data_IF_448550561336
#
_entry.id   IF_448550561336
#
_cell.length_a   1.000
_cell.length_b   1.000
_cell.length_c   1.000
_cell.angle_alpha   90.00
_cell.angle_beta   90.00
_cell.angle_gamma   90.00
#
_symmetry.space_group_name_H-M   'P 1'
#
loop_
_entity.id
_entity.type
_entity.pdbx_description
1 polymer ?
#
# COMPACT_ATOMS: atom_id res chain seq x y z
N UNK A 1 68.13 26.37 -6.47
CA UNK A 1 68.34 24.75 -6.72
C UNK A 1 66.47 24.39 -7.27
N UNK A 2 66.50 24.03 -8.53
CA UNK A 2 65.03 23.66 -8.75
C UNK A 2 64.68 21.93 -8.77
N UNK A 3 64.12 21.52 -7.84
CA UNK A 3 63.96 19.76 -7.52
C UNK A 3 63.23 19.28 -8.27
N UNK A 4 63.42 19.38 -10.10
CA UNK A 4 62.88 18.32 -10.40
C UNK A 4 62.53 17.11 -10.26
N UNK A 5 61.00 16.68 -9.75
CA UNK A 5 60.25 15.47 -9.41
C UNK A 5 60.31 15.06 -10.66
N UNK A 6 60.99 13.61 -10.64
CA UNK A 6 60.82 12.67 -12.26
C UNK A 6 58.95 12.68 -12.03
N UNK A 7 58.34 12.69 -13.38
CA UNK A 7 56.98 12.37 -12.84
C UNK A 7 56.72 10.94 -13.38
N UNK A 8 57.81 10.03 -13.14
CA UNK A 8 57.47 8.44 -13.37
C UNK A 8 57.34 8.29 -11.58
N UNK A 9 58.14 8.93 -10.73
CA UNK A 9 57.77 8.99 -9.13
C UNK A 9 56.21 9.10 -9.26
N UNK A 10 56.05 10.32 -9.52
CA UNK A 10 54.42 11.10 -9.22
C UNK A 10 53.72 9.84 -9.39
N UNK A 11 53.62 9.12 -10.20
CA UNK A 11 52.79 8.36 -10.87
C UNK A 11 53.03 6.80 -9.87
N UNK A 12 53.76 6.29 -9.61
CA UNK A 12 54.43 5.19 -8.62
C UNK A 12 53.93 5.75 -7.34
N UNK A 13 53.76 7.09 -6.84
CA UNK A 13 53.36 7.47 -5.43
C UNK A 13 51.58 7.78 -5.57
N UNK A 14 51.09 8.02 -6.59
CA UNK A 14 49.86 7.47 -7.21
C UNK A 14 48.90 6.65 -7.37
N UNK A 15 49.73 5.35 -7.27
CA UNK A 15 49.43 4.16 -7.23
C UNK A 15 49.17 3.46 -6.42
N UNK A 16 50.36 3.73 -5.37
CA UNK A 16 50.49 3.14 -3.83
C UNK A 16 49.19 4.05 -2.66
N UNK A 17 48.83 5.39 -3.31
CA UNK A 17 48.03 5.72 -2.38
C UNK A 17 46.89 5.17 -3.10
N UNK A 18 46.61 5.31 -3.99
CA UNK A 18 44.71 3.99 -4.95
C UNK A 18 44.77 2.85 -4.07
N UNK A 19 46.04 2.33 -4.16
CA UNK A 19 45.84 0.95 -3.28
C UNK A 19 45.53 0.46 -2.12
N UNK A 20 46.42 1.77 -1.45
CA UNK A 20 46.12 1.81 0.27
C UNK A 20 44.52 2.28 0.38
N UNK A 21 43.48 3.29 -0.24
CA UNK A 21 43.02 3.90 -0.30
C UNK A 21 41.58 2.64 -0.58
N UNK A 22 42.03 2.00 -1.62
CA UNK A 22 40.68 0.50 -1.85
C UNK A 22 41.07 -0.37 -0.71
N UNK A 23 42.11 -1.00 -0.24
CA UNK A 23 41.99 -1.45 1.08
C UNK A 23 41.54 -1.06 2.19
N UNK A 24 41.26 0.51 2.12
CA UNK A 24 40.76 1.41 3.56
C UNK A 24 39.25 1.21 3.24
N UNK A 25 38.86 1.34 2.17
CA UNK A 25 37.74 1.19 1.37
C UNK A 25 36.96 0.07 2.00
N UNK A 26 37.39 -1.09 1.25
CA UNK A 26 37.19 -2.24 1.86
C UNK A 26 37.34 -2.96 3.32
N UNK A 27 38.07 -2.22 4.66
CA UNK A 27 37.73 -2.44 5.37
C UNK A 27 36.98 -1.59 6.03
N UNK A 28 36.25 -0.44 5.91
CA UNK A 28 35.28 0.31 6.50
C UNK A 28 34.25 -0.50 5.84
N UNK A 29 33.94 -1.30 4.55
CA UNK A 29 32.68 -1.71 4.56
C UNK A 29 32.55 -3.02 5.24
N UNK A 30 33.54 -3.41 5.99
CA UNK A 30 33.55 -4.42 6.97
C UNK A 30 32.69 -4.24 8.16
N UNK A 31 32.45 -3.15 8.60
CA UNK A 31 32.27 -2.98 10.06
C UNK A 31 31.28 -1.88 10.08
N UNK A 32 30.46 -1.22 8.74
CA UNK A 32 29.63 -0.67 8.67
C UNK A 32 28.36 -1.75 8.69
N UNK A 33 28.47 -2.67 8.36
CA UNK A 33 27.29 -3.47 7.77
C UNK A 33 26.54 -4.46 8.93
N UNK A 34 27.70 -4.60 10.16
CA UNK A 34 26.91 -5.29 11.73
C UNK A 34 26.37 -4.61 12.34
N UNK A 35 26.28 -3.10 12.51
CA UNK A 35 25.60 -2.24 13.58
C UNK A 35 23.95 -1.69 12.93
N UNK A 36 23.97 -1.60 11.01
CA UNK A 36 22.87 -0.70 10.48
C UNK A 36 22.42 -2.07 10.36
N UNK A 37 22.52 -3.43 10.29
CA UNK A 37 21.42 -4.61 9.56
C UNK A 37 20.62 -4.92 11.11
N UNK A 38 21.01 -4.88 12.31
CA UNK A 38 19.86 -4.77 13.42
C UNK A 38 19.32 -3.61 13.39
N UNK A 39 19.82 -2.36 13.31
CA UNK A 39 18.89 -1.09 13.74
C UNK A 39 17.84 -1.26 12.15
N UNK A 40 18.11 -1.65 11.06
CA UNK A 40 17.13 -1.43 9.97
C UNK A 40 16.19 -2.87 9.88
N UNK A 41 16.70 -3.88 10.21
CA UNK A 41 15.62 -4.51 10.60
C UNK A 41 14.55 -4.56 11.61
N UNK A 42 14.82 -4.23 12.63
CA UNK A 42 13.90 -4.16 13.71
C UNK A 42 12.77 -2.58 13.75
N UNK A 43 13.25 -1.57 12.88
CA UNK A 43 12.43 -0.25 12.35
C UNK A 43 11.53 -0.56 11.48
N UNK A 44 12.23 -1.85 10.42
CA UNK A 44 11.53 -2.06 8.52
C UNK A 44 9.93 -2.91 9.54
N UNK A 45 10.41 -3.92 10.36
CA UNK A 45 9.70 -4.81 11.28
C UNK A 45 8.06 -3.26 11.90
N UNK A 46 8.43 -2.71 12.12
CA UNK A 46 7.18 -1.76 12.73
C UNK A 46 7.03 -0.97 11.97
N UNK A 47 7.66 -0.38 11.02
CA UNK A 47 7.38 0.42 10.00
C UNK A 47 6.13 1.02 9.50
N UNK A 48 5.59 -0.70 8.89
CA UNK A 48 4.08 -0.95 8.65
C UNK A 48 2.91 -1.92 9.28
N UNK A 49 2.98 -2.22 10.68
CA UNK A 49 1.58 -2.63 10.89
C UNK A 49 0.92 -1.36 11.72
N UNK A 50 0.64 -0.83 10.46
CA UNK A 50 -0.64 -0.29 11.05
C UNK A 50 -2.04 -1.33 10.67
N UNK A 51 -2.37 -1.97 11.98
CA UNK A 51 -3.25 -2.90 11.94
C UNK A 51 -4.29 -2.18 11.19
N UNK A 52 -4.73 -2.41 9.55
CA UNK A 52 -5.60 -1.75 8.98
C UNK A 52 -6.82 -1.92 9.88
N UNK A 53 -7.75 -1.43 9.92
CA UNK A 53 -8.83 -2.07 10.15
C UNK A 53 -9.57 -2.92 9.05
N UNK A 54 -9.70 -4.20 9.50
CA UNK A 54 -10.28 -5.76 8.91
C UNK A 54 -11.02 -5.97 9.63
N UNK A 55 -12.09 -6.40 8.47
CA UNK A 55 -13.24 -6.98 9.01
C UNK A 55 -12.92 -8.59 8.52
N UNK A 56 -12.57 -9.73 8.64
CA UNK A 56 -11.94 -10.79 7.75
C UNK A 56 -13.13 -11.30 6.79
N UNK A 57 -14.35 -11.48 7.77
CA UNK A 57 -15.47 -11.98 7.26
C UNK A 57 -16.27 -10.84 6.23
N UNK A 58 -16.29 -9.96 6.44
CA UNK A 58 -16.67 -8.45 5.49
C UNK A 58 -15.76 -8.80 3.72
N UNK A 59 -14.24 -8.59 4.31
CA UNK A 59 -13.56 -8.79 3.17
C UNK A 59 -13.90 -10.53 2.21
N UNK A 60 -14.10 -10.97 3.25
CA UNK A 60 -14.02 -12.49 2.08
C UNK A 60 -15.67 -12.00 1.39
N UNK A 61 -16.72 -11.39 2.03
CA UNK A 61 -17.68 -11.48 1.15
C UNK A 61 -17.48 -10.74 -0.06
N UNK A 62 -16.75 -9.03 0.18
CA UNK A 62 -16.22 -8.53 -1.09
C UNK A 62 -15.78 -9.12 -2.23
N UNK A 63 -15.02 -10.15 -1.82
CA UNK A 63 -14.39 -10.88 -2.50
C UNK A 63 -15.16 -11.85 -3.43
N UNK A 64 -16.00 -12.70 -2.42
CA UNK A 64 -17.05 -13.36 -3.56
C UNK A 64 -17.96 -12.76 -4.26
N UNK A 65 -18.48 -11.69 -3.74
CA UNK A 65 -18.92 -10.34 -4.67
C UNK A 65 -18.19 -10.00 -6.44
N UNK A 66 -17.03 -9.96 -6.53
CA UNK A 66 -15.98 -9.63 -7.40
C UNK A 66 -15.58 -11.11 -7.90
N UNK A 67 -15.83 -12.12 -7.36
CA UNK A 67 -16.32 -13.72 -8.29
C UNK A 67 -17.59 -14.22 -8.89
N UNK A 68 -18.33 -13.31 -8.07
CA UNK A 68 -19.23 -13.57 -8.32
C UNK A 68 -19.74 -12.07 -9.95
N UNK A 69 -19.51 -11.22 -9.93
CA UNK A 69 -19.52 -10.89 -11.39
C UNK A 69 -18.31 -11.35 -12.00
N UNK A 70 -17.40 -12.26 -12.40
CA UNK A 70 -16.82 -12.61 -12.70
C UNK A 70 -17.23 -13.92 -13.20
N UNK A 71 -18.35 -14.40 -12.82
CA UNK A 71 -19.03 -16.22 -12.86
C UNK A 71 -20.73 -15.32 -14.16
N UNK A 72 -20.95 -14.16 -13.57
CA UNK A 72 -22.05 -13.79 -14.22
C UNK A 72 -21.72 -13.30 -15.52
N UNK A 73 -20.80 -13.05 -15.60
CA UNK A 73 -20.61 -12.57 -17.56
C UNK A 73 -20.09 -13.82 -18.15
N UNK A 74 -19.28 -14.80 -17.29
CA UNK A 74 -19.44 -16.32 -18.03
C UNK A 74 -20.89 -16.89 -17.96
N UNK A 75 -21.44 -17.08 -16.96
CA UNK A 75 -22.52 -17.85 -16.80
C UNK A 75 -23.77 -17.77 -17.59
N UNK A 76 -24.00 -16.24 -17.36
CA UNK A 76 -25.36 -15.42 -17.56
C UNK A 76 -25.34 -13.79 -18.41
N UNK A 77 -24.75 -13.83 -19.49
CA UNK A 77 -24.31 -12.52 -19.98
C UNK A 77 -25.26 -11.68 -20.43
N UNK A 78 -26.12 -11.76 -20.71
CA UNK A 78 -27.94 -11.17 -20.48
C UNK A 78 -28.16 -10.51 -19.29
N UNK A 79 -27.48 -10.96 -18.08
CA UNK A 79 -27.88 -10.75 -16.78
C UNK A 79 -26.91 -10.02 -16.18
N UNK A 80 -25.73 -9.61 -16.64
CA UNK A 80 -24.77 -8.40 -16.23
C UNK A 80 -25.29 -7.57 -16.15
N UNK A 81 -26.23 -6.88 -16.67
CA UNK A 81 -26.78 -5.63 -16.37
C UNK A 81 -27.04 -5.31 -14.54
N UNK A 82 -27.47 -6.27 -14.09
CA UNK A 82 -27.77 -6.20 -12.72
C UNK A 82 -26.09 -6.51 -11.87
N UNK A 83 -24.99 -6.77 -12.23
CA UNK A 83 -23.61 -6.63 -11.97
C UNK A 83 -23.37 -5.01 -12.64
N UNK A 84 -23.91 -4.38 -13.34
CA UNK A 84 -23.30 -3.08 -13.97
C UNK A 84 -24.29 -1.90 -12.84
N UNK A 85 -25.20 -2.11 -12.32
CA UNK A 85 -25.87 -1.28 -11.26
C UNK A 85 -25.98 -1.28 -10.11
N UNK A 86 -25.49 -2.90 -9.50
CA UNK A 86 -24.40 -2.56 -8.42
C UNK A 86 -23.50 -2.38 -8.35
N UNK A 87 -22.65 -2.05 -9.57
CA UNK A 87 -21.45 -1.27 -9.67
C UNK A 87 -21.52 0.20 -9.36
N UNK A 88 -22.86 0.54 -9.72
CA UNK A 88 -23.37 2.18 -9.65
C UNK A 88 -24.15 2.43 -8.26
N UNK A 89 -24.70 1.49 -7.62
CA UNK A 89 -24.71 1.42 -6.79
C UNK A 89 -24.10 1.76 -5.08
N UNK A 90 -23.01 0.61 -5.80
CA UNK A 90 -21.28 0.76 -4.81
C UNK A 90 -20.74 2.50 -4.83
N UNK A 91 -20.85 2.92 -6.21
CA UNK A 91 -20.17 4.40 -6.45
C UNK A 91 -21.34 5.35 -5.71
N UNK A 92 -22.45 5.46 -5.93
CA UNK A 92 -23.59 6.38 -5.22
C UNK A 92 -23.05 6.43 -3.77
N UNK A 93 -23.04 4.82 -2.77
CA UNK A 93 -22.24 4.54 -1.74
C UNK A 93 -21.14 5.26 -1.11
N UNK A 94 -19.91 4.97 -1.84
CA UNK A 94 -19.05 5.72 -1.91
C UNK A 94 -19.05 7.30 -2.30
N UNK A 95 -19.78 7.72 -2.99
CA UNK A 95 -19.97 9.43 -3.15
C UNK A 95 -20.42 9.62 -1.71
N UNK A 96 -21.52 9.07 -1.43
CA UNK A 96 -22.26 9.29 -0.03
C UNK A 96 -21.87 9.54 1.14
N UNK A 97 -20.87 8.84 1.56
CA UNK A 97 -19.65 7.96 2.49
C UNK A 97 -18.57 9.18 2.48
N UNK A 98 -18.03 9.83 1.73
CA UNK A 98 -17.12 10.29 1.50
C UNK A 98 -17.91 12.16 1.37
N UNK A 99 -19.02 12.54 1.31
CA UNK A 99 -19.66 13.52 1.49
C UNK A 99 -20.00 13.62 3.32
N UNK A 100 -20.20 12.46 3.86
CA UNK A 100 -20.43 12.37 5.76
C UNK A 100 -19.30 12.55 6.17
N UNK A 101 -17.95 11.86 5.60
CA UNK A 101 -16.58 12.13 6.32
C UNK A 101 -16.40 13.61 5.99
N UNK A 102 -16.03 14.14 4.56
CA UNK A 102 -15.84 15.73 4.61
C UNK A 102 -16.47 16.51 5.69
N UNK A 103 -17.92 16.19 5.41
CA UNK A 103 -18.57 17.12 6.73
C UNK A 103 -17.81 17.12 8.27
N UNK A 104 -17.73 15.85 8.97
CA UNK A 104 -17.35 15.25 10.14
C UNK A 104 -15.78 15.61 10.17
N UNK A 105 -14.82 15.40 8.97
CA UNK A 105 -13.68 15.85 9.43
C UNK A 105 -13.91 18.03 9.44
N UNK A 106 -14.51 18.42 8.51
CA UNK A 106 -14.86 19.93 8.69
C UNK A 106 -15.12 20.68 9.98
N UNK A 107 -16.07 19.71 10.99
CA UNK A 107 -16.58 19.93 12.36
C UNK A 107 -15.47 19.72 13.07
N UNK A 108 -14.70 18.49 12.99
CA UNK A 108 -13.47 18.84 13.69
C UNK A 108 -12.70 19.59 13.39
N UNK A 109 -12.05 20.04 12.20
CA UNK A 109 -11.45 21.41 12.33
C UNK A 109 -12.07 22.67 12.90
N UNK A 110 -13.18 22.37 12.89
CA UNK A 110 -13.85 23.74 13.68
C UNK A 110 -13.65 23.45 15.57
N UNK A 111 -13.12 22.77 15.76
CA UNK A 111 -12.70 22.26 17.32
C UNK A 111 -14.64 21.87 17.88
N UNK A 112 -15.67 21.62 16.62
CA UNK A 112 -17.21 20.88 17.27
C UNK A 112 -17.01 19.72 17.95
N UNK A 113 -15.77 18.92 17.63
CA UNK A 113 -16.16 17.03 18.05
C UNK A 113 -15.01 17.36 19.02
N UNK A 114 -15.67 16.92 20.28
CA UNK A 114 -15.16 17.27 22.10
C UNK A 114 -14.55 16.20 22.35
N UNK A 115 -13.36 15.96 23.08
CA UNK A 115 -12.39 15.24 23.36
C UNK A 115 -13.01 14.02 23.77
N UNK A 116 -14.17 13.75 24.70
CA UNK A 116 -14.95 12.59 24.85
C UNK A 116 -15.28 11.96 23.25
N UNK A 117 -15.64 12.73 22.43
CA UNK A 117 -16.41 12.08 20.69
C UNK A 117 -15.05 11.82 20.14
N UNK A 118 -13.70 11.90 19.99
CA UNK A 118 -12.84 11.93 19.33
C UNK A 118 -12.18 10.64 19.29
N UNK A 119 -12.52 9.68 19.75
CA UNK A 119 -12.80 8.02 19.67
C UNK A 119 -13.78 7.71 18.80
N UNK A 120 -15.16 8.10 18.74
CA UNK A 120 -16.09 7.61 18.29
C UNK A 120 -16.29 8.23 16.66
N UNK A 121 -14.77 8.95 16.33
CA UNK A 121 -15.06 9.87 15.44
C UNK A 121 -13.72 9.27 14.45
N UNK A 122 -12.57 8.96 15.60
CA UNK A 122 -11.86 8.29 14.90
C UNK A 122 -12.08 6.43 14.24
N UNK A 123 -12.87 6.40 14.70
CA UNK A 123 -13.41 4.76 14.38
C UNK A 123 -14.79 5.07 13.74
N UNK A 124 -15.32 5.85 13.51
CA UNK A 124 -16.02 6.06 12.19
C UNK A 124 -15.16 6.55 10.89
N UNK A 125 -14.16 7.20 11.12
CA UNK A 125 -13.47 7.74 10.00
C UNK A 125 -12.71 6.35 9.11
N UNK A 126 -11.89 5.42 10.23
CA UNK A 126 -11.72 3.98 9.47
C UNK A 126 -12.79 3.11 8.88
N UNK A 127 -13.60 2.72 9.62
CA UNK A 127 -14.70 2.18 9.30
C UNK A 127 -15.28 3.09 7.51
N UNK A 128 -15.39 4.24 7.43
CA UNK A 128 -16.13 4.97 6.69
C UNK A 128 -14.64 4.57 4.98
N UNK A 129 -13.76 4.86 5.73
CA UNK A 129 -12.54 4.70 4.80
C UNK A 129 -12.23 3.06 4.45
N UNK A 130 -12.76 1.77 5.57
CA UNK A 130 -12.45 0.42 4.79
C UNK A 130 -13.82 0.54 3.91
N UNK A 131 -14.90 0.79 4.37
CA UNK A 131 -15.86 0.76 3.40
C UNK A 131 -15.78 1.63 1.56
N UNK A 132 -15.49 2.78 1.90
CA UNK A 132 -15.32 2.78 1.08
C UNK A 132 -14.24 2.46 -0.59
N UNK A 133 -13.16 1.77 0.14
CA UNK A 133 -12.13 1.26 -0.45
C UNK A 133 -12.77 0.11 -1.02
N UNK A 134 -13.43 -1.00 -0.13
CA UNK A 134 -13.64 -2.23 -0.46
C UNK A 134 -14.69 -2.01 -1.96
N UNK A 135 -16.04 -1.23 -1.27
CA UNK A 135 -16.71 -0.75 -2.49
C UNK A 135 -16.69 -0.38 -3.61
N UNK A 136 -15.29 0.67 -3.52
CA UNK A 136 -14.81 0.78 -5.02
C UNK A 136 -13.94 0.09 -5.97
N UNK A 137 -13.38 -0.63 -5.02
CA UNK A 137 -13.03 -2.08 -5.45
C UNK A 137 -13.84 -3.25 -6.26
N UNK A 138 -15.03 -3.29 -5.93
CA UNK A 138 -15.86 -3.78 -6.35
C UNK A 138 -16.44 -3.26 -7.36
N UNK A 139 -16.76 -2.23 -7.63
CA UNK A 139 -17.24 -1.15 -8.93
C UNK A 139 -15.89 -1.34 -9.96
N UNK A 140 -15.28 -1.08 -9.54
CA UNK A 140 -13.76 -1.20 -10.54
C UNK A 140 -14.06 -2.34 -11.11
N UNK A 141 -14.25 -3.78 -10.41
CA UNK A 141 -13.76 -5.17 -10.75
C UNK A 141 -14.83 -5.12 -11.56
N UNK A 142 -16.21 -4.67 -11.60
CA UNK A 142 -17.32 -5.29 -12.26
C UNK A 142 -17.11 -4.80 -13.83
N UNK A 143 -16.67 -3.27 -14.23
CA UNK A 143 -16.30 -2.41 -14.98
C UNK A 143 -15.23 -3.29 -16.00
N UNK A 144 -13.98 -3.89 -15.17
CA UNK A 144 -12.72 -4.71 -15.79
C UNK A 144 -13.68 -5.71 -15.94
N UNK A 145 -14.39 -6.32 -15.39
CA UNK A 145 -14.76 -7.78 -16.24
C UNK A 145 -15.89 -7.72 -17.60
N UNK A 146 -17.00 -6.45 -17.41
CA UNK A 146 -17.28 -5.96 -18.27
C UNK A 146 -16.95 -5.79 -19.91
N UNK A 147 -15.56 -4.74 -19.81
CA UNK A 147 -14.29 -4.60 -20.65
C UNK A 147 -13.34 -5.73 -20.96
N UNK A 148 -13.81 -7.11 -20.12
CA UNK A 148 -12.86 -8.26 -20.19
C UNK A 148 -11.21 -7.98 -20.08
N UNK A 149 -11.38 -6.87 -19.33
CA UNK A 149 -9.66 -6.92 -18.56
C UNK A 149 -9.32 -6.99 -17.33
N UNK A 150 -10.58 -7.91 -16.61
CA UNK A 150 -10.51 -8.12 -15.18
C UNK A 150 -9.50 -9.22 -14.72
N UNK A 151 -8.44 -9.23 -13.74
CA UNK A 151 -7.82 -10.20 -13.02
C UNK A 151 -8.67 -11.50 -12.89
N UNK A 152 -8.43 -12.51 -13.11
CA UNK A 152 -9.09 -13.86 -12.58
C UNK A 152 -9.08 -14.00 -10.81
N UNK A 153 -10.11 -14.08 -10.89
CA UNK A 153 -10.80 -13.91 -9.07
C UNK A 153 -10.73 -15.81 -8.84
N UNK A 154 -10.04 -16.52 -7.97
CA UNK A 154 -10.28 -17.77 -7.92
C UNK A 154 -10.90 -17.90 -6.40
N UNK A 155 -11.64 -18.87 -5.95
CA UNK A 155 -11.86 -19.52 -4.73
C UNK A 155 -10.91 -19.44 -3.49
N UNK A 156 -9.85 -20.10 -3.68
CA UNK A 156 -8.83 -20.10 -2.86
C UNK A 156 -8.09 -18.95 -2.87
N UNK A 157 -8.21 -18.03 -2.86
CA UNK A 157 -7.69 -16.33 -2.68
C UNK A 157 -8.95 -16.09 -1.94
N UNK A 158 -9.87 -16.86 -2.12
CA UNK A 158 -11.05 -15.90 -0.61
C UNK A 158 -10.93 -16.67 0.27
N UNK A 159 -9.96 -17.83 0.32
CA UNK A 159 -10.06 -18.52 1.43
C UNK A 159 -8.94 -18.12 2.44
N UNK A 160 -7.77 -17.59 1.70
CA UNK A 160 -6.71 -16.93 2.07
C UNK A 160 -6.65 -15.85 2.95
N UNK A 161 -7.96 -14.87 2.91
CA UNK A 161 -8.09 -13.97 3.80
C UNK A 161 -8.04 -14.24 5.42
N UNK A 162 -6.85 -13.72 6.00
CA UNK A 162 -6.96 -13.91 7.29
C UNK A 162 -7.87 -13.57 8.28
N UNK A 163 -7.90 -14.08 9.36
CA UNK A 163 -9.03 -13.95 10.29
C UNK A 163 -8.40 -12.86 11.36
#
# INVERSE_FOLDING_TARGET
MKSTTNPFQQLQEWKERNKTAQKQAETAKKTESNSMAKVKEKNAQNANKREFYTLPQLNREFYLMKLSASRCKSEFPDNFHFKQTFAKECEDLCQRLKGGYLLLMKLHKQGLISKADLKTFTNFREASGYLNFNLKEIAHHIEQVEQGTAEPVSYEQANEIPN
#
